data_IF_491281084790
#
_entry.id   IF_491281084790
#
_cell.length_a   1.000
_cell.length_b   1.000
_cell.length_c   1.000
_cell.angle_alpha   90.00
_cell.angle_beta   90.00
_cell.angle_gamma   90.00
#
_symmetry.space_group_name_H-M   'P 1'
#
loop_
_entity.id
_entity.type
_entity.pdbx_description
1 polymer ?
#
# COMPACT_ATOMS: atom_id res chain seq x y z
N UNK A 1 0.92 11.42 -3.78
CA UNK A 1 1.36 9.88 -4.27
C UNK A 1 1.99 9.60 -3.38
N UNK A 2 2.06 8.08 -2.80
CA UNK A 2 2.42 7.24 -2.32
C UNK A 2 3.84 6.56 -3.15
N UNK A 3 5.01 6.61 -2.23
CA UNK A 3 5.63 4.98 -3.37
C UNK A 3 6.78 4.47 -2.21
N UNK A 4 6.74 3.30 -2.61
CA UNK A 4 7.74 2.91 -1.82
C UNK A 4 8.39 1.36 -2.46
N UNK A 5 9.66 1.15 -2.74
CA UNK A 5 10.55 0.52 -3.45
C UNK A 5 11.34 -0.08 -2.08
N UNK A 6 11.70 -1.75 -2.41
CA UNK A 6 12.61 -2.53 -1.91
C UNK A 6 13.06 -3.50 -2.82
N UNK A 7 13.85 -4.78 -2.64
CA UNK A 7 14.80 -5.37 -3.63
C UNK A 7 13.46 -6.19 -3.81
N UNK A 8 13.30 -5.85 -5.47
CA UNK A 8 12.74 -7.13 -6.38
C UNK A 8 11.18 -6.68 -6.48
N UNK A 9 10.45 -5.60 -5.33
CA UNK A 9 9.12 -5.53 -5.47
C UNK A 9 9.45 -3.48 -5.35
N UNK A 10 8.36 -2.98 -5.90
CA UNK A 10 8.14 -1.41 -6.35
C UNK A 10 6.75 -1.57 -6.14
N UNK A 11 6.23 0.09 -5.69
CA UNK A 11 4.29 0.14 -5.25
C UNK A 11 4.76 1.53 -5.37
N UNK A 12 3.70 1.88 -5.77
CA UNK A 12 2.95 3.55 -5.45
C UNK A 12 1.68 3.51 -5.71
N UNK A 13 0.93 4.41 -4.73
CA UNK A 13 -0.66 4.83 -4.48
C UNK A 13 -1.12 5.98 -4.83
N UNK A 14 -2.23 6.45 -5.68
CA UNK A 14 -2.90 7.85 -5.61
C UNK A 14 -4.02 7.77 -4.66
N UNK A 15 -4.16 8.53 -3.67
CA UNK A 15 -5.46 8.27 -2.49
C UNK A 15 -5.82 10.04 -2.96
N UNK A 16 -7.10 9.50 -2.67
CA UNK A 16 -8.19 11.01 -2.46
C UNK A 16 -8.96 10.81 -1.33
N UNK A 17 -9.04 11.78 -0.54
CA UNK A 17 -9.19 12.13 0.54
C UNK A 17 -10.97 12.57 0.37
N UNK A 18 -12.26 11.61 1.10
CA UNK A 18 -13.23 11.72 0.76
C UNK A 18 -13.58 12.41 2.38
N UNK A 19 -12.86 12.37 3.58
CA UNK A 19 -13.28 12.48 4.59
C UNK A 19 -12.43 12.77 5.88
N UNK A 20 -12.18 12.52 7.45
CA UNK A 20 -11.36 12.02 8.32
C UNK A 20 -11.49 10.71 8.69
N UNK A 21 -12.72 9.58 8.32
CA UNK A 21 -13.08 8.41 8.47
C UNK A 21 -13.07 8.31 6.72
N UNK A 22 -12.93 8.45 6.17
CA UNK A 22 -13.29 7.89 4.16
C UNK A 22 -12.37 8.13 3.28
N UNK A 23 -11.36 7.24 2.43
CA UNK A 23 -10.87 7.70 1.41
C UNK A 23 -11.62 6.95 0.00
N UNK A 24 -11.94 8.14 -0.32
CA UNK A 24 -13.03 8.41 -1.72
C UNK A 24 -12.39 7.27 -2.61
N UNK A 25 -11.04 7.35 -2.81
CA UNK A 25 -10.29 6.51 -4.54
C UNK A 25 -9.10 6.21 -3.42
N UNK A 26 -8.62 5.33 -3.94
CA UNK A 26 -7.32 4.53 -3.53
C UNK A 26 -6.85 3.48 -5.25
N UNK A 27 -6.16 4.32 -5.90
CA UNK A 27 -5.52 3.53 -7.23
C UNK A 27 -4.17 2.96 -6.55
N UNK A 28 -3.38 1.67 -7.32
CA UNK A 28 -3.00 1.50 -6.64
C UNK A 28 -1.89 0.67 -7.64
N UNK A 29 -0.71 0.81 -7.99
CA UNK A 29 -0.14 -0.24 -8.57
C UNK A 29 1.01 -0.40 -8.07
N UNK A 30 1.05 -1.78 -8.91
CA UNK A 30 2.46 -2.88 -7.89
C UNK A 30 3.27 -3.34 -9.42
N UNK A 31 4.66 -2.91 -8.91
CA UNK A 31 5.95 -3.78 -9.99
C UNK A 31 6.86 -4.82 -9.29
N UNK A 32 7.16 -5.69 -9.91
CA UNK A 32 7.85 -6.97 -9.78
C UNK A 32 8.81 -6.86 -10.36
N UNK A 33 9.92 -6.58 -9.96
CA UNK A 33 11.28 -5.78 -10.36
C UNK A 33 12.31 -7.31 -10.87
N UNK A 34 12.15 -8.25 -10.40
CA UNK A 34 12.83 -9.30 -10.57
C UNK A 34 11.93 -10.99 -11.32
N UNK A 35 12.97 -11.69 -11.87
CA UNK A 35 12.64 -12.45 -12.28
C UNK A 35 13.18 -13.97 -11.55
N UNK A 36 12.60 -14.31 -10.26
CA UNK A 36 13.52 -15.14 -9.18
C UNK A 36 12.23 -15.83 -8.86
N UNK A 37 11.17 -15.45 -9.37
CA UNK A 37 9.97 -16.69 -8.62
C UNK A 37 9.45 -16.20 -7.75
N UNK A 38 9.99 -15.11 -6.90
CA UNK A 38 9.28 -14.04 -5.70
C UNK A 38 8.02 -13.40 -6.57
N UNK A 39 6.82 -12.97 -5.45
CA UNK A 39 5.98 -11.77 -6.02
C UNK A 39 6.39 -10.73 -5.28
N UNK A 40 5.88 -9.72 -6.24
CA UNK A 40 5.78 -8.63 -5.26
C UNK A 40 3.94 -8.27 -4.46
N UNK A 41 3.86 -7.45 -3.13
CA UNK A 41 2.71 -7.71 -2.70
C UNK A 41 2.65 -5.99 -2.03
N UNK A 42 1.53 -5.10 -2.31
CA UNK A 42 1.23 -4.34 -1.45
C UNK A 42 0.39 -4.16 -0.35
N UNK A 43 0.26 -3.23 0.71
CA UNK A 43 -1.22 -2.64 1.19
C UNK A 43 -1.00 -1.41 2.00
N UNK A 44 -1.71 -0.65 2.00
CA UNK A 44 -2.28 0.74 2.57
C UNK A 44 -1.84 0.16 4.42
N UNK A 45 -1.23 1.27 4.97
CA UNK A 45 -1.59 1.33 6.68
C UNK A 45 -1.93 2.76 6.52
N UNK A 46 -3.46 2.96 7.86
CA UNK A 46 -3.82 4.07 8.21
C UNK A 46 -3.01 4.26 9.45
N UNK A 47 -3.41 5.46 10.08
CA UNK A 47 -2.72 6.38 11.77
C UNK A 47 -3.74 6.98 12.14
N UNK A 48 -4.29 6.28 13.11
CA UNK A 48 -4.98 6.84 14.14
C UNK A 48 -4.87 8.29 14.42
N UNK A 49 -5.88 8.49 15.67
CA UNK A 49 -5.25 10.21 16.12
C UNK A 49 -4.85 9.71 17.78
N UNK A 50 -5.12 8.10 17.93
CA UNK A 50 -4.19 7.60 19.02
C UNK A 50 -3.23 7.21 18.68
N UNK A 51 -2.52 7.15 17.55
CA UNK A 51 -1.13 6.81 17.39
C UNK A 51 -1.50 5.16 17.03
N UNK A 52 -2.82 4.58 16.89
CA UNK A 52 -2.64 3.52 16.21
C UNK A 52 -2.54 2.99 14.92
N UNK A 53 -2.13 1.81 14.74
CA UNK A 53 -1.85 1.73 12.88
C UNK A 53 -2.52 0.55 12.57
N UNK A 54 -3.35 0.66 11.80
CA UNK A 54 -4.47 -0.39 11.14
C UNK A 54 -3.79 -0.78 9.63
N UNK A 55 -4.31 -2.03 9.72
CA UNK A 55 -3.06 -2.66 7.99
C UNK A 55 -4.10 -3.27 7.51
N UNK A 56 -4.29 -2.97 6.27
CA UNK A 56 -5.30 -3.19 5.47
C UNK A 56 -4.67 -4.46 4.58
N UNK A 57 -6.14 -5.24 3.99
CA UNK A 57 -5.83 -6.26 2.95
C UNK A 57 -4.57 -5.90 1.89
N UNK A 58 -3.86 -6.88 1.74
CA UNK A 58 -3.07 -7.34 0.91
C UNK A 58 -3.31 -7.47 -0.12
N UNK A 59 -2.30 -6.30 -1.44
CA UNK A 59 -2.74 -6.80 -3.05
C UNK A 59 -1.68 -7.78 -3.54
N UNK A 60 -1.83 -8.80 -4.29
CA UNK A 60 -0.47 -9.67 -4.80
C UNK A 60 -0.51 -9.41 -6.28
N UNK A 61 1.07 -9.51 -7.03
CA UNK A 61 1.47 -9.08 -8.35
C UNK A 61 1.95 -10.41 -8.35
N UNK A 62 1.04 -11.70 -8.98
CA UNK A 62 2.08 -12.96 -9.43
C UNK A 62 2.35 -12.49 -10.93
N UNK A 63 2.41 -11.26 -11.66
CA UNK A 63 2.39 -11.86 -12.59
C UNK A 63 3.77 -11.84 -13.10
N UNK A 64 4.54 -11.74 -12.39
CA UNK A 64 5.79 -12.21 -12.45
C UNK A 64 6.67 -10.92 -12.77
N UNK A 65 8.04 -10.45 -13.47
CA UNK A 65 8.57 -9.49 -13.38
C UNK A 65 8.00 -8.78 -14.83
N UNK A 66 7.98 -7.50 -14.29
CA UNK A 66 7.36 -5.98 -15.00
C UNK A 66 5.94 -6.31 -15.03
N UNK A 67 5.45 -7.09 -14.53
CA UNK A 67 3.92 -6.97 -14.92
C UNK A 67 3.62 -6.11 -13.64
N UNK A 68 2.65 -4.95 -14.09
CA UNK A 68 2.32 -4.02 -13.48
C UNK A 68 0.78 -3.83 -13.04
N UNK A 69 0.18 -4.58 -12.31
CA UNK A 69 -1.44 -5.02 -12.03
C UNK A 69 -1.25 -3.56 -11.28
N UNK A 70 -3.05 -2.88 -11.78
CA UNK A 70 -3.72 -2.11 -11.21
C UNK A 70 -4.49 -2.41 -10.15
N UNK A 71 -5.16 -1.54 -9.28
CA UNK A 71 -6.35 -1.86 -8.42
C UNK A 71 -6.83 -0.29 -7.65
N UNK A 72 -8.09 -0.38 -8.12
CA UNK A 72 -8.71 0.96 -7.37
C UNK A 72 -9.77 0.60 -6.24
N UNK A 73 -10.08 1.05 -4.77
CA UNK A 73 -10.55 1.24 -4.20
C UNK A 73 -10.68 2.07 -3.08
N UNK A 74 -11.91 1.71 -2.80
CA UNK A 74 -12.10 2.92 -1.47
C UNK A 74 -11.84 2.34 -0.04
N UNK A 75 -11.93 3.11 1.38
CA UNK A 75 -11.70 2.82 2.23
C UNK A 75 -12.07 3.73 3.27
N UNK A 76 -12.96 2.54 4.60
CA UNK A 76 -13.29 3.78 5.42
C UNK A 76 -12.75 2.82 6.95
N UNK A 77 -13.09 3.84 7.59
CA UNK A 77 -12.03 3.39 9.37
C UNK A 77 -13.02 4.82 10.46
N UNK A 78 -13.99 3.90 10.82
CA UNK A 78 -14.82 4.82 11.68
C UNK A 78 -14.17 5.33 12.82
N UNK A 79 -13.04 4.67 13.36
CA UNK A 79 -12.16 5.47 14.56
C UNK A 79 -11.12 6.57 13.29
N UNK A 80 -11.19 6.84 12.66
CA UNK A 80 -10.49 8.02 11.87
C UNK A 80 -9.28 7.34 11.14
N UNK A 81 -9.41 8.44 10.17
CA UNK A 81 -7.92 8.18 9.46
C UNK A 81 -6.81 9.65 9.33
N UNK A 82 -6.05 9.86 9.84
CA UNK A 82 -5.08 10.89 10.18
C UNK A 82 -4.11 10.66 9.40
N UNK A 83 -3.56 9.89 9.28
CA UNK A 83 -2.43 9.40 8.41
C UNK A 83 -2.30 8.32 7.24
N UNK A 84 -1.89 7.96 6.20
CA UNK A 84 -1.75 6.89 5.37
C UNK A 84 -0.08 7.06 4.94
N UNK A 85 -0.09 5.16 4.39
CA UNK A 85 1.14 4.92 3.98
C UNK A 85 1.12 3.53 3.06
N UNK A 86 2.22 3.81 2.21
CA UNK A 86 2.32 2.27 1.82
C UNK A 86 3.06 1.42 2.19
N UNK A 87 2.61 0.12 1.70
CA UNK A 87 3.54 -1.06 2.32
C UNK A 87 3.71 -1.42 1.14
N UNK A 88 4.95 -1.67 0.64
CA UNK A 88 5.49 -2.45 -0.67
C UNK A 88 6.53 -3.79 -0.24
N UNK A 89 6.29 -4.85 0.04
CA UNK A 89 6.70 -6.29 0.13
C UNK A 89 6.92 -7.12 -0.86
N UNK A 90 8.80 -7.79 -0.82
CA UNK A 90 8.80 -9.43 -1.90
C UNK A 90 8.17 -10.45 -0.25
N UNK A 91 7.72 -11.60 -1.51
CA UNK A 91 7.17 -12.41 -0.75
C UNK A 91 8.09 -14.01 -2.06
N UNK A 92 7.59 -15.13 -0.84
CA UNK A 92 7.99 -16.29 -1.56
C UNK A 92 6.67 -16.98 -0.95
N UNK A 93 5.31 -17.38 -1.83
CA UNK A 93 4.09 -17.63 -1.00
C UNK A 93 3.92 -16.57 0.05
N UNK A 94 3.60 -17.32 1.02
CA UNK A 94 3.36 -16.31 2.72
C UNK A 94 4.36 -15.75 3.00
N UNK A 95 5.65 -16.02 3.11
CA UNK A 95 6.94 -15.71 3.35
C UNK A 95 7.07 -14.05 3.14
N UNK A 96 7.43 -12.97 3.62
CA UNK A 96 7.92 -12.12 3.85
C UNK A 96 9.23 -12.38 3.50
N UNK A 97 9.93 -11.59 2.36
CA UNK A 97 11.41 -11.58 2.21
C UNK A 97 12.18 -10.13 2.73
N UNK A 98 11.65 -8.97 2.39
CA UNK A 98 11.55 -7.96 2.50
C UNK A 98 10.92 -6.57 2.42
N UNK A 99 10.63 -5.83 3.11
CA UNK A 99 9.60 -4.77 2.70
C UNK A 99 10.39 -3.22 3.12
N UNK A 100 9.71 -2.52 2.36
CA UNK A 100 9.56 -0.92 2.63
C UNK A 100 8.31 -0.48 2.77
N UNK A 101 8.58 1.09 2.90
CA UNK A 101 7.36 1.92 3.26
C UNK A 101 7.48 3.40 2.57
N UNK A 102 6.46 3.77 1.94
CA UNK A 102 6.97 5.34 2.18
C UNK A 102 6.14 5.88 3.45
N UNK A 103 6.85 7.39 3.33
CA UNK A 103 6.87 8.12 4.56
C UNK A 103 4.75 8.22 5.17
N UNK A 104 4.62 8.52 5.95
CA UNK A 104 3.54 9.05 6.28
C UNK A 104 2.95 10.26 5.66
N UNK A 105 2.02 9.83 5.02
CA UNK A 105 0.96 11.09 4.23
C UNK A 105 0.25 11.98 4.95
N UNK A 106 -0.39 12.92 6.16
CA UNK A 106 -1.41 13.27 6.27
C UNK A 106 -2.79 13.45 5.40
N UNK A 107 -4.30 13.55 6.10
CA UNK A 107 -4.79 13.01 6.05
C UNK A 107 -5.32 14.49 5.46
N UNK A 108 -5.82 15.64 4.53
CA UNK A 108 -6.17 16.57 3.95
C UNK A 108 -7.83 17.07 5.24
N UNK A 109 -8.44 16.06 5.43
CA UNK A 109 -9.48 16.75 6.34
C UNK A 109 -8.84 16.20 7.97
N UNK A 110 -8.82 17.59 8.53
CA UNK A 110 -8.78 17.32 9.80
C UNK A 110 -9.68 17.55 10.48
#
# INVERSE_FOLDING_TARGET
>A
MLSAETTGAYGDAYITYGSKTYLSKIEFRSVDLLADGHHARLRLNTKRSDGSVANWAWRYNYGGKGAQPEWTTTLSDSRGITQVRLQVCRAEGDDILNCAYSGWKLNAYK
#
